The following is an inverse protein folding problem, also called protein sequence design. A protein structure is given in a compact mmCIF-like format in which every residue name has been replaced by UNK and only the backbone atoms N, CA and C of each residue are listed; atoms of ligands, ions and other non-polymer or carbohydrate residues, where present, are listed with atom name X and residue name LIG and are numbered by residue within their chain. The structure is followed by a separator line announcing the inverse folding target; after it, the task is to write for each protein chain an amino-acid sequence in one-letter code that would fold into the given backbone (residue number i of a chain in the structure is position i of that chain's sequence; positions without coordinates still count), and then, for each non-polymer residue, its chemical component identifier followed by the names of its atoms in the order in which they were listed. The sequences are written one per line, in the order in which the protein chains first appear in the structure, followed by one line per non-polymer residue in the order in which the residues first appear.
data_IF_678727308671
#
_entry.id   IF_678727308671
#
_cell.length_a   1.000
_cell.length_b   1.000
_cell.length_c   1.000
_cell.angle_alpha   90.00
_cell.angle_beta   90.00
_cell.angle_gamma   90.00
#
_symmetry.space_group_name_H-M   'P 1'
#
loop_
_entity.id
_entity.type
_entity.pdbx_description
1 polymer ?
#
# COMPACT_ATOMS: atom_id res chain seq x y z
N UNK A 1 16.21 -2.49 1.50
CA UNK A 1 16.52 -3.03 0.43
C UNK A 1 16.44 -2.12 -0.22
N UNK A 2 17.73 -2.58 -1.34
CA UNK A 2 17.92 -1.96 -2.99
C UNK A 2 16.51 -1.76 -4.07
N UNK A 3 16.47 -0.32 -4.86
CA UNK A 3 15.34 -0.82 -6.18
C UNK A 3 15.47 -1.98 -6.82
N UNK A 4 16.70 -2.30 -7.53
CA UNK A 4 17.17 -3.84 -8.08
C UNK A 4 16.00 -4.93 -7.28
N UNK A 5 16.62 -4.91 -5.88
CA UNK A 5 16.08 -6.11 -5.08
C UNK A 5 14.53 -6.35 -5.18
N UNK A 6 13.96 -4.87 -4.55
CA UNK A 6 12.59 -4.85 -4.77
C UNK A 6 11.63 -5.12 -6.13
N UNK A 7 12.73 -4.70 -6.50
CA UNK A 7 12.12 -4.79 -8.77
C UNK A 7 11.78 -6.33 -9.19
N UNK A 8 13.20 -6.91 -8.55
CA UNK A 8 13.23 -8.55 -8.49
C UNK A 8 12.29 -9.60 -7.93
N UNK A 9 11.93 -9.31 -6.69
CA UNK A 9 10.93 -9.82 -5.23
C UNK A 9 9.60 -9.52 -6.04
N UNK A 10 9.56 -7.94 -6.38
CA UNK A 10 7.88 -7.94 -6.81
C UNK A 10 7.70 -8.31 -8.49
N UNK A 11 8.78 -8.72 -9.29
CA UNK A 11 8.36 -9.67 -10.82
C UNK A 11 8.03 -10.98 -10.37
N UNK A 12 9.00 -11.18 -9.31
CA UNK A 12 8.78 -12.72 -9.53
C UNK A 12 8.15 -13.14 -8.10
N UNK A 13 7.81 -12.86 -7.32
CA UNK A 13 7.12 -13.07 -5.83
C UNK A 13 5.95 -12.53 -5.92
N UNK A 14 5.55 -11.12 -5.82
CA UNK A 14 4.48 -10.37 -5.42
C UNK A 14 3.13 -10.43 -6.89
N UNK A 15 3.50 -10.32 -8.17
CA UNK A 15 3.28 -10.45 -9.33
C UNK A 15 2.37 -12.01 -9.33
N UNK A 16 3.40 -12.81 -8.91
CA UNK A 16 2.78 -14.23 -9.23
C UNK A 16 1.63 -14.26 -8.22
N UNK A 17 1.71 -14.22 -7.42
CA UNK A 17 0.84 -14.30 -5.78
C UNK A 17 0.04 -13.55 -5.26
N UNK A 18 -0.08 -12.65 -6.23
CA UNK A 18 -1.43 -11.29 -6.29
C UNK A 18 -2.66 -11.68 -5.78
N UNK A 19 -3.08 -12.64 -6.42
CA UNK A 19 -4.45 -13.46 -6.99
C UNK A 19 -4.75 -14.01 -4.94
N UNK A 20 -3.47 -14.31 -4.66
CA UNK A 20 -3.69 -15.24 -3.52
C UNK A 20 -3.15 -14.41 -2.05
N UNK A 21 -2.66 -13.23 -1.98
CA UNK A 21 -1.97 -12.26 -0.92
C UNK A 21 -3.46 -11.69 -0.76
N UNK A 22 -3.80 -11.99 1.01
CA UNK A 22 -4.48 -11.51 1.14
C UNK A 22 -3.97 -10.44 2.52
N UNK A 23 -2.71 -10.53 2.83
CA UNK A 23 -2.23 -9.76 3.48
C UNK A 23 -0.53 -9.36 3.16
N UNK A 24 -0.56 -8.13 2.57
CA UNK A 24 0.54 -7.52 1.94
C UNK A 24 1.35 -6.44 3.07
N UNK A 25 2.22 -6.55 3.63
CA UNK A 25 3.43 -6.13 4.57
C UNK A 25 4.34 -5.46 3.83
N UNK A 26 4.32 -4.18 3.73
CA UNK A 26 6.02 -3.59 2.88
C UNK A 26 6.68 -2.24 3.43
N UNK A 27 7.99 -2.41 3.62
CA UNK A 27 8.65 -1.59 4.05
C UNK A 27 9.82 -1.06 3.66
N UNK A 28 9.68 -0.29 2.72
CA UNK A 28 10.45 -0.16 1.26
C UNK A 28 10.20 1.36 0.55
N UNK A 29 11.16 2.29 0.78
CA UNK A 29 10.71 3.47 -0.23
C UNK A 29 10.76 3.63 -1.79
N UNK A 30 10.56 2.40 -2.49
CA UNK A 30 10.06 2.35 -4.02
C UNK A 30 8.80 1.60 -3.99
N UNK A 31 8.04 1.42 -3.18
CA UNK A 31 7.06 0.77 -3.35
C UNK A 31 6.10 1.25 -4.19
N UNK A 32 6.11 2.38 -4.12
CA UNK A 32 4.79 3.23 -5.01
C UNK A 32 5.51 3.27 -6.05
N UNK A 33 6.66 3.93 -6.71
CA UNK A 33 7.41 3.99 -7.75
C UNK A 33 7.34 2.23 -8.36
N UNK A 34 6.91 0.89 -7.83
CA UNK A 34 6.86 -0.16 -8.73
C UNK A 34 5.47 -0.68 -8.44
N UNK A 35 4.70 -0.62 -7.51
CA UNK A 35 3.54 -1.08 -7.13
C UNK A 35 2.42 -0.08 -7.88
N UNK A 36 2.45 0.90 -7.06
CA UNK A 36 1.45 1.87 -7.26
C UNK A 36 1.36 3.14 -8.37
N UNK A 37 2.20 3.09 -9.36
CA UNK A 37 2.01 3.68 -10.43
C UNK A 37 1.50 3.38 -11.71
N UNK A 38 0.82 3.97 -12.15
CA UNK A 38 0.18 3.65 -13.61
C UNK A 38 1.22 3.65 -15.19
N UNK A 39 0.83 2.61 -15.71
CA UNK A 39 -0.34 1.88 -16.05
C UNK A 39 -1.19 0.79 -15.36
N UNK A 40 -0.45 0.20 -13.95
CA UNK A 40 -0.59 -0.56 -13.14
C UNK A 40 -2.06 -0.82 -12.98
N UNK A 41 -2.67 -0.24 -13.37
CA UNK A 41 -4.48 -0.63 -13.15
C UNK A 41 -5.04 -1.78 -13.17
N UNK A 42 -4.79 -2.82 -14.06
CA UNK A 42 -4.64 -4.37 -13.97
C UNK A 42 -4.11 -5.14 -12.54
N UNK A 43 -3.44 -4.65 -11.81
CA UNK A 43 -2.70 -5.35 -10.69
C UNK A 43 -3.97 -5.53 -9.26
N UNK A 44 -4.96 -5.76 -9.90
CA UNK A 44 -5.87 -5.98 -8.80
C UNK A 44 -5.11 -7.46 -7.85
N UNK A 45 -4.98 -6.73 -6.88
CA UNK A 45 -4.68 -7.87 -5.70
C UNK A 45 -6.28 -8.26 -5.05
N UNK A 46 -6.86 -8.94 -5.93
CA UNK A 46 -8.51 -9.57 -5.67
C UNK A 46 -9.00 -10.00 -4.10
N UNK A 47 -7.73 -10.44 -2.93
CA UNK A 47 -7.87 -10.59 -2.04
C UNK A 47 -7.34 -10.02 -0.66
N UNK A 48 -6.76 -9.13 -1.18
CA UNK A 48 -6.07 -8.82 -0.37
C UNK A 48 -7.29 -8.02 0.42
N UNK A 49 -7.00 -8.07 2.28
CA UNK A 49 -7.88 -7.48 2.87
C UNK A 49 -6.83 -6.68 4.02
N UNK A 50 -5.66 -6.73 3.96
CA UNK A 50 -5.04 -5.69 4.91
C UNK A 50 -3.67 -5.50 3.91
N UNK A 51 -3.58 -4.56 3.88
CA UNK A 51 -2.15 -3.60 3.19
C UNK A 51 -1.45 -3.07 5.06
N UNK A 52 0.08 -3.22 5.12
CA UNK A 52 0.60 -3.03 6.35
C UNK A 52 1.96 -1.67 5.30
N UNK A 53 2.19 -0.71 5.72
CA UNK A 53 3.39 0.00 5.06
C UNK A 53 3.74 0.61 6.59
N UNK A 54 4.95 0.43 6.24
CA UNK A 54 6.11 0.24 7.02
C UNK A 54 7.16 1.53 6.35
N UNK A 55 7.47 2.47 7.15
CA UNK A 55 8.26 3.91 6.54
C UNK A 55 8.57 4.25 5.54
N UNK A 56 6.95 4.40 5.55
CA UNK A 56 6.40 5.23 4.17
C UNK A 56 6.01 6.88 4.57
N UNK A 57 6.54 7.49 3.50
CA UNK A 57 6.70 9.12 3.76
C UNK A 57 5.24 9.25 3.49
N UNK A 58 4.52 10.60 3.93
CA UNK A 58 3.55 10.84 3.95
C UNK A 58 2.83 11.27 2.85
N UNK A 59 3.50 12.24 2.13
CA UNK A 59 3.35 12.81 0.32
C UNK A 59 2.65 11.80 -0.41
N UNK A 60 2.85 10.59 0.32
CA UNK A 60 2.67 9.60 -1.12
C UNK A 60 1.06 8.35 -0.66
N UNK A 61 0.63 9.25 0.86
CA UNK A 61 -0.56 8.49 1.18
C UNK A 61 -1.90 8.57 -0.01
N UNK A 62 -1.97 10.06 -0.45
CA UNK A 62 -3.07 9.69 -1.79
C UNK A 62 -3.05 8.81 -2.89
N UNK A 63 -1.97 8.80 -3.03
CA UNK A 63 -1.48 8.10 -4.76
C UNK A 63 -1.88 6.45 -3.54
N UNK A 64 -1.72 5.97 -2.20
CA UNK A 64 -2.12 4.93 -1.55
C UNK A 64 -3.77 4.34 -1.78
N UNK A 65 -4.31 5.61 -1.55
CA UNK A 65 -5.83 5.92 -1.34
C UNK A 65 -6.23 5.43 -2.45
N UNK A 66 -6.11 6.26 -3.65
CA UNK A 66 -6.17 6.21 -5.15
C UNK A 66 -6.50 5.21 -5.52
N UNK A 67 -5.54 4.17 -5.17
CA UNK A 67 -4.89 2.48 -5.64
C UNK A 67 -5.88 1.70 -4.89
N UNK A 68 -6.43 2.18 -3.52
CA UNK A 68 -7.01 1.13 -2.47
C UNK A 68 -8.83 1.01 -2.83
N UNK A 69 -9.32 2.37 -3.17
CA UNK A 69 -10.63 2.38 -3.70
C UNK A 69 -10.97 1.53 -5.02
N UNK A 70 -9.71 1.00 -5.65
CA UNK A 70 -10.13 -0.30 -6.28
C UNK A 70 -10.50 -1.70 -6.26
N UNK A 71 -10.26 -1.90 -5.02
CA UNK A 71 -10.30 -3.08 -4.39
C UNK A 71 -11.86 -3.84 -3.58
N UNK A 72 -12.47 -4.53 -3.64
CA UNK A 72 -13.92 -4.66 -3.29
C UNK A 72 -13.85 -5.56 -1.80
N UNK A 73 -12.00 -5.99 -1.57
CA UNK A 73 -12.01 -7.00 -0.23
C UNK A 73 -11.44 -6.02 0.53
N UNK A 74 -10.60 -4.82 0.36
CA UNK A 74 -9.85 -4.04 1.65
C UNK A 74 -10.38 -3.71 2.48
N UNK A 75 -9.99 -4.00 3.53
CA UNK A 75 -10.62 -3.58 5.12
C UNK A 75 -9.78 -2.92 5.69
N UNK A 76 -8.18 -3.43 6.05
CA UNK A 76 -7.62 -2.87 6.61
C UNK A 76 -6.18 -1.92 6.20
N UNK A 77 -6.09 -0.60 6.49
CA UNK A 77 -4.59 -0.31 6.28
C UNK A 77 -3.83 0.02 7.99
N UNK A 78 -2.84 -0.39 7.87
CA UNK A 78 -1.72 -0.32 8.89
C UNK A 78 -0.92 0.49 8.47
N UNK A 79 -0.35 2.15 8.80
CA UNK A 79 0.75 2.98 8.34
C UNK A 79 1.73 3.06 9.18
N UNK A 80 2.63 2.91 8.95
CA UNK A 80 3.73 3.33 10.27
C UNK A 80 4.76 4.37 9.73
N UNK A 81 4.59 5.95 9.23
CA UNK A 81 5.19 6.81 8.20
C UNK A 81 6.25 6.66 8.87
N UNK A 82 7.30 7.12 8.02
CA UNK A 82 8.88 7.95 7.95
C UNK A 82 8.66 8.97 8.57
N UNK A 83 8.00 9.96 8.75
CA UNK A 83 7.92 11.18 8.43
C UNK A 83 6.60 11.63 9.32
N UNK A 84 6.63 12.83 9.71
CA UNK A 84 5.49 13.59 10.62
C UNK A 84 4.43 13.92 9.84
N UNK A 85 3.11 13.64 10.60
CA UNK A 85 1.76 14.18 9.62
C UNK A 85 1.19 15.02 10.47
N UNK A 86 1.11 16.19 9.61
CA UNK A 86 0.73 17.75 9.35
C UNK A 86 -0.55 17.14 9.25
N UNK A 87 -1.36 16.67 8.78
CA UNK A 87 -2.99 16.54 8.63
C UNK A 87 -3.59 15.05 8.38
N UNK A 88 -4.02 15.02 9.39
CA UNK A 88 -4.93 13.40 9.27
C UNK A 88 -6.18 13.80 8.38
N UNK A 89 -6.40 14.86 7.64
CA UNK A 89 -7.36 15.20 6.99
C UNK A 89 -7.27 13.95 5.62
N UNK A 90 -6.28 13.69 5.18
CA UNK A 90 -6.32 12.13 4.07
C UNK A 90 -6.61 10.98 4.37
N UNK A 91 -7.18 11.05 5.60
CA UNK A 91 -7.82 9.78 6.30
C UNK A 91 -9.05 9.53 6.09
N UNK A 92 -10.24 10.88 5.73
CA UNK A 92 -11.22 10.64 5.97
C UNK A 92 -11.95 10.45 4.07
N UNK A 93 -10.67 9.66 3.40
CA UNK A 93 -10.99 9.64 1.61
C UNK A 93 -12.12 8.61 1.23
N UNK A 94 -12.14 7.13 2.45
CA UNK A 94 -12.47 5.70 2.06
C UNK A 94 -13.95 5.47 2.55
N UNK A 95 -14.62 5.48 2.19
CA UNK A 95 -16.04 4.37 2.95
C UNK A 95 -15.67 3.04 3.11
N UNK A 96 -14.78 2.61 2.47
CA UNK A 96 -14.48 1.15 2.16
C UNK A 96 -13.59 0.65 2.85
N UNK A 97 -12.73 1.55 3.52
CA UNK A 97 -11.80 0.74 4.59
C UNK A 97 -12.57 1.19 5.78
N UNK A 98 -12.68 -0.16 6.58
CA UNK A 98 -13.53 -0.28 8.09
C UNK A 98 -12.43 -0.22 8.84
N UNK A 99 -11.20 -0.17 8.51
CA UNK A 99 -10.31 -0.07 10.16
C UNK A 99 -8.93 0.28 8.97
N UNK A 100 -8.44 1.63 9.83
CA UNK A 100 -6.63 2.62 9.59
C UNK A 100 -6.65 2.74 11.21
N UNK A 101 -5.26 2.19 11.10
CA UNK A 101 -4.32 2.65 12.18
C UNK A 101 -3.18 2.89 11.15
N UNK A 102 -2.60 4.10 12.40
CA UNK A 102 -1.51 4.44 12.57
C UNK A 102 -0.62 4.09 13.70
N UNK A 103 0.55 3.86 13.31
CA UNK A 103 1.58 3.60 14.27
C UNK A 103 2.81 4.49 14.24
N UNK A 104 2.59 5.56 15.36
CA UNK A 104 3.58 6.44 15.31
C UNK A 104 4.47 6.26 16.58
N UNK A 105 5.73 5.78 15.61
CA UNK A 105 7.24 5.12 16.64
C UNK A 105 7.71 6.59 17.46
#
# INVERSE_FOLDING_TARGET
MSKSNFENYYKNILILNKQQINLLRLSNPFILDIIFLPPRINLKFVRLQTLILDNINIKYLDKIFDYLLFGSNFHSLILSPADYIDSLSLLFFSSYISFIEIKIL
#
